data_IF_514848424505
#
_entry.id   IF_514848424505
#
_cell.length_a   1.000
_cell.length_b   1.000
_cell.length_c   1.000
_cell.angle_alpha   90.00
_cell.angle_beta   90.00
_cell.angle_gamma   90.00
#
_symmetry.space_group_name_H-M   'P 1'
#
loop_
_entity.id
_entity.type
_entity.pdbx_description
1 polymer ?
#
# COMPACT_ATOMS: atom_id res chain seq x y z
N UNK A 1 -7.21 -13.75 -9.64
CA UNK A 1 -5.11 -13.79 -9.54
C UNK A 1 -4.77 -13.12 -8.52
N UNK A 2 -3.91 -13.36 -7.54
CA UNK A 2 -3.88 -12.96 -6.07
C UNK A 2 -2.82 -11.91 -5.96
N UNK A 3 -2.95 -10.85 -6.25
CA UNK A 3 -1.69 -9.04 -6.27
C UNK A 3 -1.73 -9.04 -4.86
N UNK A 4 -1.05 -10.09 -4.34
CA UNK A 4 -0.25 -9.76 -2.48
C UNK A 4 1.08 -9.06 -2.80
N UNK A 5 1.17 -7.65 -2.25
CA UNK A 5 2.44 -7.08 -2.90
C UNK A 5 3.44 -7.05 -1.87
N UNK A 6 4.33 -8.28 -1.09
CA UNK A 6 4.74 -7.75 -0.12
C UNK A 6 6.12 -7.18 0.07
N UNK A 7 5.22 -5.97 -0.35
CA UNK A 7 6.00 -4.44 -0.09
C UNK A 7 6.01 -3.61 0.88
N UNK A 8 6.93 -3.39 1.89
CA UNK A 8 7.01 -2.36 2.89
C UNK A 8 6.61 -1.15 2.29
N UNK A 9 6.05 0.04 3.26
CA UNK A 9 5.22 1.04 3.57
C UNK A 9 6.29 2.48 2.58
N UNK A 10 7.84 1.97 2.82
CA UNK A 10 9.51 2.10 2.51
C UNK A 10 9.43 1.75 0.86
N UNK A 11 9.45 0.81 0.82
CA UNK A 11 9.32 0.33 -0.60
C UNK A 11 8.38 0.80 -1.58
N UNK A 12 7.47 0.51 -1.01
CA UNK A 12 6.01 1.40 -2.66
C UNK A 12 6.12 2.81 -2.36
N UNK A 13 6.76 3.78 -1.34
CA UNK A 13 6.83 5.21 -1.19
C UNK A 13 8.37 5.62 -2.28
N UNK A 14 9.30 4.44 -2.14
CA UNK A 14 9.98 4.60 -3.11
C UNK A 14 9.64 3.77 -4.51
N UNK A 15 8.46 3.24 -5.44
CA UNK A 15 7.91 2.53 -6.00
C UNK A 15 7.30 3.93 -6.98
N UNK A 16 6.54 4.34 -6.17
CA UNK A 16 5.72 5.76 -6.51
C UNK A 16 6.31 7.05 -6.57
N UNK A 17 7.89 7.46 -6.14
CA UNK A 17 8.77 8.26 -6.17
C UNK A 17 7.99 9.45 -5.38
N UNK A 18 7.18 8.81 -4.35
CA UNK A 18 6.20 10.02 -3.49
C UNK A 18 7.27 9.52 -1.43
N UNK A 19 6.95 10.55 -1.30
CA UNK A 19 7.15 10.00 0.42
C UNK A 19 6.16 9.66 1.42
N UNK A 20 6.66 8.59 2.72
CA UNK A 20 6.55 8.08 3.16
C UNK A 20 4.74 8.65 3.57
N UNK A 21 4.76 9.28 3.75
CA UNK A 21 3.86 10.11 4.27
C UNK A 21 2.32 10.40 3.05
N UNK A 22 2.37 10.58 1.80
CA UNK A 22 1.75 11.00 0.71
C UNK A 22 1.54 8.92 0.42
N UNK A 23 2.23 8.08 0.83
CA UNK A 23 1.95 6.78 0.55
C UNK A 23 0.92 6.49 1.46
N UNK A 24 1.18 6.66 2.34
CA UNK A 24 0.34 6.70 3.94
C UNK A 24 -1.18 6.90 3.61
N UNK A 25 -0.73 8.13 3.46
CA UNK A 25 -2.46 9.06 3.34
C UNK A 25 -2.79 8.11 2.30
N UNK A 26 -2.49 7.44 0.78
CA UNK A 26 -3.18 7.05 -0.27
C UNK A 26 -3.42 5.62 0.00
N UNK A 27 -2.57 5.15 0.97
CA UNK A 27 -2.92 3.45 1.65
C UNK A 27 -3.87 3.53 2.33
N UNK A 28 -4.01 4.90 3.29
CA UNK A 28 -5.21 4.52 4.49
C UNK A 28 -6.66 5.19 3.25
N UNK A 29 -6.36 5.78 2.17
CA UNK A 29 -7.75 6.05 1.64
C UNK A 29 -7.98 5.37 0.45
N UNK A 30 -7.01 4.01 0.03
CA UNK A 30 -7.59 2.86 -0.81
C UNK A 30 -7.85 1.85 0.28
N UNK A 31 -7.37 1.69 1.23
CA UNK A 31 -8.34 0.98 1.99
C UNK A 31 -9.51 0.97 2.22
N UNK A 32 -10.02 2.64 3.21
CA UNK A 32 -10.81 3.33 3.09
C UNK A 32 -11.96 2.32 1.95
N UNK A 33 -11.16 2.05 0.58
CA UNK A 33 -12.40 2.11 -0.46
C UNK A 33 -12.17 0.91 -0.70
N UNK A 34 -11.92 0.02 0.58
CA UNK A 34 -11.63 -1.71 0.25
C UNK A 34 -10.82 -2.23 -1.03
N UNK A 35 -9.87 -1.28 -1.38
CA UNK A 35 -9.20 -1.57 -2.67
C UNK A 35 -7.81 -1.95 -2.11
N UNK A 36 -7.14 -1.61 -0.85
CA UNK A 36 -5.84 -2.11 -0.41
C UNK A 36 -5.54 -2.63 0.98
N UNK A 37 -5.30 -3.50 1.28
CA UNK A 37 -5.50 -4.28 2.96
C UNK A 37 -3.66 -3.82 3.51
N UNK A 38 -3.29 -3.19 4.29
CA UNK A 38 -2.18 -2.47 4.81
C UNK A 38 -2.12 -3.21 6.26
N UNK A 39 -1.27 -3.95 6.60
CA UNK A 39 -0.54 -4.79 7.40
C UNK A 39 0.92 -4.53 7.82
N UNK A 40 1.37 -4.30 9.44
CA UNK A 40 2.61 -3.89 9.64
C UNK A 40 3.89 -3.70 8.96
N UNK A 41 3.88 -4.80 7.83
CA UNK A 41 5.00 -5.53 7.20
C UNK A 41 4.38 -5.45 5.64
N UNK A 42 2.95 -5.80 5.27
CA UNK A 42 2.76 -6.56 4.47
C UNK A 42 1.48 -5.50 3.35
N UNK A 43 1.36 -5.14 2.34
CA UNK A 43 -0.14 -4.81 1.81
C UNK A 43 -0.31 -5.62 0.68
N UNK A 44 -1.50 -6.12 0.75
CA UNK A 44 -2.53 -6.75 0.13
C UNK A 44 -3.49 -6.19 -0.68
N UNK A 45 -3.18 -6.32 -2.06
CA UNK A 45 -4.42 -5.92 -2.91
C UNK A 45 -5.60 -6.62 -2.97
N UNK A 46 -6.83 -6.28 -2.26
CA UNK A 46 -7.97 -7.04 -2.45
C UNK A 46 -8.52 -6.79 -4.20
N UNK A 47 -8.05 -7.53 -5.07
CA UNK A 47 -8.21 -7.34 -6.69
C UNK A 47 -9.61 -8.60 -6.32
#
# INVERSE_FOLDING_TARGET
QSNSIHKTHQQIAQELNSSREVITRLLKKLEQRGVVKVNRNQIQLIS
#
